data_IF_412520671713
#
_entry.id   IF_412520671713
#
_cell.length_a   1.000
_cell.length_b   1.000
_cell.length_c   1.000
_cell.angle_alpha   90.00
_cell.angle_beta   90.00
_cell.angle_gamma   90.00
#
_symmetry.space_group_name_H-M   'P 1'
#
loop_
_entity.id
_entity.type
_entity.pdbx_description
1 polymer ?
#
# COMPACT_ATOMS: atom_id res chain seq x y z
N UNK A 1 7.23 9.95 -19.35
CA UNK A 1 5.98 10.38 -18.93
C UNK A 1 6.04 10.01 -17.30
N UNK A 2 6.46 11.11 -16.55
CA UNK A 2 6.19 10.72 -14.96
C UNK A 2 4.88 10.36 -14.19
N UNK A 3 5.06 8.75 -14.41
CA UNK A 3 3.72 7.96 -13.66
C UNK A 3 3.58 8.66 -12.58
N UNK A 4 2.42 10.11 -12.25
CA UNK A 4 1.55 10.59 -11.85
C UNK A 4 0.25 9.77 -11.47
N UNK A 5 -0.16 9.47 -9.99
CA UNK A 5 -1.19 8.52 -9.95
C UNK A 5 -1.55 9.42 -10.70
N UNK A 6 -3.17 8.90 -11.36
CA UNK A 6 -4.15 9.51 -11.99
C UNK A 6 -5.11 9.98 -11.23
N UNK A 7 -5.66 11.15 -11.03
CA UNK A 7 -6.35 11.92 -10.29
C UNK A 7 -7.36 10.97 -9.57
N UNK A 8 -8.39 10.65 -10.77
CA UNK A 8 -9.59 9.40 -10.43
C UNK A 8 -8.99 8.20 -8.68
N UNK A 9 -7.62 8.09 -9.18
CA UNK A 9 -6.87 6.95 -7.87
C UNK A 9 -6.76 8.06 -6.54
N UNK A 10 -6.36 9.48 -6.56
CA UNK A 10 -6.05 9.99 -5.61
C UNK A 10 -7.65 10.39 -4.70
N UNK A 11 -8.91 10.89 -5.61
CA UNK A 11 -10.08 10.95 -5.06
C UNK A 11 -10.44 9.67 -4.64
N UNK A 12 -10.19 7.91 -5.06
CA UNK A 12 -10.79 7.28 -4.70
C UNK A 12 -9.64 6.72 -2.99
N UNK A 13 -8.25 7.01 -2.98
CA UNK A 13 -7.52 6.46 -1.76
C UNK A 13 -8.27 7.71 -0.61
N UNK A 14 -8.69 9.11 -1.05
CA UNK A 14 -8.68 9.93 -0.37
C UNK A 14 -10.07 9.46 0.50
N UNK A 15 -11.59 9.21 -0.09
CA UNK A 15 -12.35 8.93 0.78
C UNK A 15 -12.44 7.63 1.56
N UNK A 16 -11.13 6.66 1.08
CA UNK A 16 -11.12 5.59 1.76
C UNK A 16 -10.42 5.74 3.40
N UNK A 17 -9.52 6.88 3.41
CA UNK A 17 -8.38 7.33 4.32
C UNK A 17 -9.04 8.49 5.57
N UNK A 18 -9.82 9.37 4.64
CA UNK A 18 -10.38 10.27 5.53
C UNK A 18 -10.96 11.31 5.01
N UNK A 19 -12.19 11.91 5.94
CA UNK A 19 -13.25 13.07 5.15
C UNK A 19 -11.81 14.41 5.17
N UNK A 20 -11.84 14.83 3.58
CA UNK A 20 -11.33 16.07 3.40
C UNK A 20 -9.89 16.18 2.63
N UNK A 21 -9.95 17.12 1.79
CA UNK A 21 -8.45 17.19 0.84
C UNK A 21 -7.52 16.57 1.65
N UNK A 22 -6.57 15.53 0.87
CA UNK A 22 -5.04 15.51 0.96
C UNK A 22 -4.12 15.95 0.26
N UNK A 23 -2.70 16.42 0.65
CA UNK A 23 -1.49 16.60 0.35
C UNK A 23 -0.83 15.49 0.20
N UNK A 24 -0.62 14.76 -1.04
CA UNK A 24 0.27 13.75 -1.23
C UNK A 24 1.34 13.92 -1.73
N UNK A 25 2.61 13.64 -1.14
CA UNK A 25 3.95 13.66 -0.76
C UNK A 25 4.64 12.20 -1.42
N UNK A 26 5.24 12.21 -2.43
CA UNK A 26 6.02 11.16 -2.90
C UNK A 26 7.55 10.84 -2.03
N UNK A 27 7.00 9.94 -0.98
CA UNK A 27 8.52 9.50 -0.15
C UNK A 27 9.52 9.36 -1.20
N UNK A 28 9.05 7.85 -1.45
CA UNK A 28 9.93 7.10 -2.03
C UNK A 28 9.06 6.28 -3.12
N UNK A 29 10.18 6.14 -4.86
CA UNK A 29 9.93 5.67 -5.53
C UNK A 29 10.60 4.22 -5.84
N UNK A 30 10.86 3.11 -5.99
CA UNK A 30 11.63 1.75 -6.64
C UNK A 30 12.52 2.22 -7.96
N UNK A 31 12.12 3.00 -8.94
CA UNK A 31 12.54 3.56 -10.02
C UNK A 31 13.92 4.90 -9.83
N UNK A 32 13.61 5.08 -8.94
CA UNK A 32 13.97 6.52 -8.60
C UNK A 32 14.93 6.08 -7.17
N UNK A 33 14.88 5.68 -6.20
CA UNK A 33 15.83 5.71 -5.27
C UNK A 33 16.42 4.22 -4.82
N UNK A 34 16.02 3.59 -5.85
CA UNK A 34 16.31 2.14 -5.58
C UNK A 34 15.61 1.27 -5.26
N UNK A 35 16.00 -0.12 -5.07
CA UNK A 35 15.12 -1.36 -4.74
C UNK A 35 15.96 -2.14 -3.25
N UNK A 36 15.75 -1.09 -2.13
CA UNK A 36 16.34 -1.62 -0.87
C UNK A 36 15.54 -0.73 0.34
N UNK A 37 15.37 -1.70 0.91
CA UNK A 37 15.41 -1.61 2.60
C UNK A 37 15.65 0.09 3.10
N UNK A 38 16.97 0.20 2.94
CA UNK A 38 17.78 1.08 3.86
C UNK A 38 16.78 2.44 3.24
N UNK A 39 17.44 2.87 1.90
CA UNK A 39 16.37 3.80 1.26
C UNK A 39 15.30 3.88 1.51
N UNK A 40 14.79 2.85 1.51
CA UNK A 40 12.60 3.06 2.08
C UNK A 40 12.69 3.77 3.46
N UNK A 41 13.51 2.76 4.49
CA UNK A 41 13.65 3.33 6.06
C UNK A 41 14.12 4.45 5.97
N UNK A 42 14.98 5.20 5.66
CA UNK A 42 15.21 6.41 5.49
C UNK A 42 14.45 7.69 5.25
N UNK A 43 13.46 6.92 4.03
CA UNK A 43 12.81 8.29 3.56
C UNK A 43 11.31 8.39 4.12
N UNK A 44 10.85 6.60 4.50
CA UNK A 44 9.51 6.34 4.78
C UNK A 44 9.37 6.18 6.35
N UNK A 45 10.18 6.30 7.51
CA UNK A 45 10.49 6.36 9.13
C UNK A 45 9.88 7.58 9.01
N UNK A 46 8.64 7.50 10.15
CA UNK A 46 8.19 8.44 10.98
C UNK A 46 7.73 9.86 10.38
N UNK A 47 7.14 9.32 8.72
CA UNK A 47 6.28 10.25 7.88
C UNK A 47 5.05 10.10 8.34
N UNK A 48 4.52 9.59 9.33
CA UNK A 48 3.32 9.21 9.64
C UNK A 48 2.30 8.34 8.62
N UNK A 49 0.71 8.69 8.10
CA UNK A 49 0.54 7.48 8.05
C UNK A 49 0.92 7.46 6.12
N UNK A 50 0.97 6.47 5.27
CA UNK A 50 1.42 5.94 4.43
C UNK A 50 0.25 5.33 3.29
N UNK A 51 0.39 5.63 1.79
CA UNK A 51 -0.02 5.07 1.09
C UNK A 51 1.18 4.25 -0.10
N UNK A 52 1.03 2.80 -0.29
CA UNK A 52 2.37 2.62 -0.92
C UNK A 52 1.27 1.86 -2.42
N UNK A 53 1.71 1.92 -3.07
CA UNK A 53 1.61 1.52 -4.66
C UNK A 53 1.74 1.18 -5.34
N UNK A 54 1.64 0.05 -5.83
CA UNK A 54 2.24 -1.17 -7.17
C UNK A 54 1.49 -1.01 -8.17
N UNK A 55 2.27 -1.33 -9.33
CA UNK A 55 2.30 -1.46 -10.92
C UNK A 55 2.41 -2.68 -11.50
N UNK A 56 1.63 -3.27 -11.88
CA UNK A 56 2.51 -4.59 -13.03
C UNK A 56 2.06 -4.30 -14.07
N UNK A 57 2.84 -4.70 -14.76
CA UNK A 57 3.20 -4.86 -16.66
C UNK A 57 1.32 -5.12 -16.70
N UNK A 58 0.89 -5.27 -16.45
CA UNK A 58 -0.51 -5.76 -17.43
C UNK A 58 -1.28 -4.69 -16.83
N UNK A 59 -0.70 -3.20 -16.26
CA UNK A 59 -1.48 -2.28 -15.94
C UNK A 59 -2.79 -2.19 -15.08
N UNK A 60 -2.33 -3.86 -14.11
CA UNK A 60 -3.19 -3.38 -12.65
C UNK A 60 -2.69 -2.29 -11.34
N UNK A 61 -3.28 -2.23 -10.95
CA UNK A 61 -2.96 -0.91 -9.61
C UNK A 61 -3.72 -1.53 -8.41
N UNK A 62 -2.69 -1.87 -7.63
CA UNK A 62 -2.91 -2.26 -6.68
C UNK A 62 -2.06 -1.84 -5.12
N UNK A 63 -2.13 -1.66 -4.06
CA UNK A 63 -1.55 -1.24 -2.75
C UNK A 63 -1.85 -1.60 -1.40
N UNK A 64 -1.49 -0.79 -0.09
CA UNK A 64 -2.00 -0.86 0.85
C UNK A 64 -1.59 0.69 1.46
N UNK A 65 -2.69 0.83 2.44
CA UNK A 65 -2.46 1.98 3.71
C UNK A 65 -1.98 1.41 4.89
N UNK A 66 -0.85 2.16 5.53
CA UNK A 66 -0.68 2.23 6.85
C UNK A 66 -1.06 3.23 7.49
N UNK A 67 -1.91 3.59 8.68
CA UNK A 67 -2.48 4.37 9.59
C UNK A 67 -0.78 5.13 10.81
N UNK A 68 -0.67 4.19 11.00
CA UNK A 68 0.99 3.95 11.76
C UNK A 68 1.97 4.26 10.50
N UNK A 69 2.84 5.01 11.19
CA UNK A 69 4.13 5.24 10.96
C UNK A 69 5.03 4.34 10.72
N UNK A 70 5.72 3.66 9.49
CA UNK A 70 7.15 3.57 8.95
C UNK A 70 8.09 3.30 10.69
N UNK A 71 8.98 2.23 10.88
CA UNK A 71 10.02 2.29 12.03
C UNK A 71 10.93 1.29 11.62
N UNK A 72 12.08 1.72 12.32
CA UNK A 72 13.17 0.81 11.79
C UNK A 72 13.12 -0.07 13.27
N UNK A 73 12.43 -0.50 14.22
CA UNK A 73 12.17 -0.48 15.19
C UNK A 73 12.64 -2.04 15.63
N UNK A 74 12.59 -2.98 14.41
CA UNK A 74 12.23 -4.36 13.70
C UNK A 74 10.88 -4.83 14.59
N UNK A 75 10.13 -4.06 14.90
CA UNK A 75 9.13 -4.81 15.72
C UNK A 75 7.70 -4.62 14.64
N UNK A 76 6.98 -5.79 14.76
CA UNK A 76 5.09 -5.74 14.25
C UNK A 76 4.72 -4.22 15.05
N UNK A 77 4.24 -3.46 13.67
CA UNK A 77 3.24 -2.03 14.69
C UNK A 77 1.59 -2.70 14.06
N UNK A 78 1.27 -2.63 15.36
CA UNK A 78 -0.70 -2.96 15.28
C UNK A 78 -1.12 -1.85 14.70
N UNK A 79 -1.54 -2.11 13.32
CA UNK A 79 -2.15 -1.27 12.56
C UNK A 79 -4.22 -1.40 12.55
N UNK A 80 -5.13 -1.00 12.94
CA UNK A 80 -6.45 -1.23 13.29
C UNK A 80 -6.79 -0.74 11.76
N UNK A 81 -6.13 0.38 11.50
CA UNK A 81 -7.13 0.82 10.39
C UNK A 81 -6.52 0.65 8.60
N UNK A 82 -4.61 -0.28 8.91
CA UNK A 82 -4.54 -0.69 7.69
C UNK A 82 -5.51 -1.44 6.94
N UNK A 83 -5.51 -1.09 5.45
CA UNK A 83 -5.78 -1.89 4.58
C UNK A 83 -5.28 -1.97 3.27
N UNK A 84 -5.32 -3.15 2.80
CA UNK A 84 -4.83 -3.54 1.28
C UNK A 84 -5.90 -3.17 0.26
N UNK A 85 -5.59 -2.69 -0.69
CA UNK A 85 -6.59 -2.04 -1.71
C UNK A 85 -6.51 -2.65 -3.36
N UNK A 86 -7.07 -2.62 -4.17
CA UNK A 86 -6.96 -2.72 -5.88
C UNK A 86 -7.72 -1.66 -6.39
N UNK A 87 -7.10 -0.92 -7.11
CA UNK A 87 -7.59 0.44 -7.90
C UNK A 87 -8.40 0.09 -9.30
N UNK A 88 -7.53 -1.00 -9.71
CA UNK A 88 -7.28 -1.27 -11.10
C UNK A 88 -6.94 -2.86 -11.38
N UNK A 89 -7.35 -3.93 -12.24
CA UNK A 89 -7.45 -5.03 -12.05
C UNK A 89 -7.35 -5.38 -13.74
N UNK A 90 -6.80 -5.66 -14.60
CA UNK A 90 -6.83 -6.50 -16.14
C UNK A 90 -7.33 -5.35 -16.77
N UNK A 91 -7.47 -3.84 -16.62
CA UNK A 91 -8.35 -3.09 -17.78
C UNK A 91 -9.51 -2.71 -17.16
N UNK A 92 -10.06 -3.09 -15.85
CA UNK A 92 -11.31 -3.20 -15.23
C UNK A 92 -11.27 -1.88 -14.11
N UNK A 93 -11.46 -1.04 -14.29
CA UNK A 93 -11.66 0.17 -13.04
C UNK A 93 -12.68 -0.28 -11.72
N UNK A 94 -12.30 -1.09 -10.91
CA UNK A 94 -13.22 -1.17 -9.97
C UNK A 94 -12.41 -1.25 -8.89
N UNK A 95 -12.48 -0.20 -7.84
CA UNK A 95 -11.54 -0.08 -6.85
C UNK A 95 -12.34 -0.72 -5.98
N UNK A 96 -11.57 -1.56 -5.14
CA UNK A 96 -11.92 -2.09 -3.73
C UNK A 96 -10.90 -2.49 -2.61
N UNK A 97 -11.67 -2.00 -1.80
CA UNK A 97 -10.99 -1.66 -0.37
C UNK A 97 -10.65 -2.88 0.32
N UNK A 98 -10.03 -3.94 0.74
CA UNK A 98 -9.95 -4.59 1.62
C UNK A 98 -9.73 -4.47 2.81
N UNK A 99 -10.33 -4.35 4.03
CA UNK A 99 -10.06 -3.72 5.68
C UNK A 99 -9.49 -4.92 6.33
N UNK A 100 -8.76 -4.72 7.17
CA UNK A 100 -8.10 -5.76 8.17
C UNK A 100 -9.40 -6.01 9.18
N UNK A 101 -9.26 -7.42 8.58
CA UNK A 101 -10.95 -8.05 9.47
C UNK A 101 -10.02 -8.12 10.53
N UNK A 102 -10.51 -7.72 12.02
CA UNK A 102 -10.24 -8.34 13.37
C UNK A 102 -10.91 -9.98 13.35
N UNK A 103 -10.56 -10.83 13.01
CA UNK A 103 -10.93 -11.91 13.18
C UNK A 103 -10.93 -12.74 14.51
N UNK A 104 -12.35 -12.86 14.56
CA UNK A 104 -12.74 -12.61 16.22
C UNK A 104 -12.36 -14.07 16.93
N UNK A 105 -12.36 -15.07 15.48
CA UNK A 105 -12.42 -16.50 16.23
C UNK A 105 -11.22 -17.19 14.70
N UNK A 106 -10.11 -18.00 15.44
CA UNK A 106 -9.46 -19.03 15.15
C UNK A 106 -9.95 -20.33 15.45
N UNK A 107 -10.65 -21.24 14.59
CA UNK A 107 -10.93 -22.03 14.23
C UNK A 107 -10.42 -22.72 12.56
N UNK A 108 -9.10 -23.31 12.43
CA UNK A 108 -8.60 -23.42 11.39
C UNK A 108 -9.05 -23.12 9.77
N UNK A 109 -8.44 -22.40 9.57
CA UNK A 109 -7.95 -22.22 8.15
C UNK A 109 -6.79 -21.87 7.68
N UNK A 110 -6.01 -22.39 7.48
CA UNK A 110 -4.16 -22.64 7.06
C UNK A 110 -4.55 -21.67 6.07
N UNK A 111 -4.20 -20.67 5.39
CA UNK A 111 -3.80 -19.76 4.29
C UNK A 111 -2.17 -19.90 4.56
N UNK A 112 -1.37 -20.64 3.97
CA UNK A 112 -0.10 -20.50 3.88
C UNK A 112 -0.03 -19.97 2.67
N UNK A 113 0.30 -18.58 2.50
CA UNK A 113 0.51 -17.60 1.41
C UNK A 113 1.80 -18.10 1.30
N UNK A 114 2.16 -18.61 0.18
CA UNK A 114 3.67 -18.57 -0.34
C UNK A 114 4.05 -17.18 -0.92
N UNK A 115 4.58 -16.59 -1.08
CA UNK A 115 5.36 -15.11 -1.35
C UNK A 115 6.91 -15.98 -2.27
N UNK A 116 6.41 -15.99 -3.37
CA UNK A 116 7.50 -16.72 -4.34
C UNK A 116 8.22 -15.11 -4.44
N UNK A 117 9.21 -15.05 -4.12
CA UNK A 117 10.61 -14.08 -4.54
C UNK A 117 10.88 -14.98 -5.97
N UNK A 118 10.75 -14.47 -7.24
CA UNK A 118 11.62 -14.84 -8.18
C UNK A 118 10.53 -14.20 -9.86
N UNK A 119 10.56 -13.19 -10.05
CA UNK A 119 10.33 -13.00 -11.73
C UNK A 119 11.74 -12.75 -12.58
N UNK A 120 11.37 -13.78 -13.30
CA UNK A 120 12.18 -13.52 -14.84
C UNK A 120 11.48 -12.85 -15.70
#
# INVERSE_FOLDING_TARGET
MTLQLMDNYMDQLESWICTGPKIFSLLYKITRDGCNATTFHHKCDNQGPTVTVLYNQQGSVYGGYASESWTSSNKYIQDANAFIFQLRYSGSNKPTKFPNKKYKYWKWFVWRFYVWTNFW
#
